data_IF_900087434215
#
_entry.id   IF_900087434215
#
_cell.length_a   1.000
_cell.length_b   1.000
_cell.length_c   1.000
_cell.angle_alpha   90.00
_cell.angle_beta   90.00
_cell.angle_gamma   90.00
#
_symmetry.space_group_name_H-M   'P 1'
#
loop_
_entity.id
_entity.type
_entity.pdbx_description
1 polymer ?
#
# COMPACT_ATOMS: atom_id res chain seq x y z
N UNK A 1 9.38 9.33 15.78
CA UNK A 1 8.64 8.56 14.40
C UNK A 1 7.23 7.62 15.16
N UNK A 2 6.49 7.46 14.52
CA UNK A 2 5.48 7.02 15.11
C UNK A 2 4.81 6.06 13.36
N UNK A 3 4.35 4.77 14.41
CA UNK A 3 4.09 3.43 13.28
C UNK A 3 1.88 3.70 13.24
N UNK A 4 2.30 3.39 11.78
CA UNK A 4 0.76 3.90 11.76
C UNK A 4 0.18 2.11 10.77
N UNK A 5 -1.26 1.66 11.10
CA UNK A 5 -1.83 0.92 10.15
C UNK A 5 -2.58 1.70 9.22
N UNK A 6 -2.49 1.34 7.73
CA UNK A 6 -3.63 2.11 6.94
C UNK A 6 -4.14 1.06 6.35
N UNK A 7 -5.11 1.19 5.59
CA UNK A 7 -5.52 0.22 4.45
C UNK A 7 -5.50 1.22 3.12
N UNK A 8 -5.63 0.53 2.21
CA UNK A 8 -5.00 1.53 0.82
C UNK A 8 -5.88 0.48 -0.30
N UNK A 9 -6.59 1.05 -1.18
CA UNK A 9 -7.37 0.41 -2.00
C UNK A 9 -6.27 0.92 -3.80
N UNK A 10 -5.69 -0.38 -4.42
CA UNK A 10 -4.56 -0.16 -5.52
C UNK A 10 -5.70 -0.85 -6.67
N UNK A 11 -5.28 0.19 -8.05
CA UNK A 11 -5.89 -0.46 -8.76
C UNK A 11 -4.94 -1.67 -9.72
N UNK A 12 -5.49 -3.32 -10.19
CA UNK A 12 -4.58 -3.94 -10.17
C UNK A 12 -3.83 -3.71 -11.83
N UNK A 13 -2.29 -3.95 -11.37
CA UNK A 13 -1.82 -3.98 -12.66
C UNK A 13 -1.86 -4.84 -13.83
N UNK A 14 -1.60 -5.15 -14.85
CA UNK A 14 -0.97 -6.31 -15.82
C UNK A 14 0.20 -7.32 -15.19
N UNK A 15 0.95 -6.41 -14.98
CA UNK A 15 2.04 -7.66 -14.37
C UNK A 15 2.03 -7.17 -12.84
N UNK A 16 2.56 -8.16 -11.60
CA UNK A 16 3.01 -8.16 -10.29
C UNK A 16 3.96 -7.09 -9.79
N UNK A 17 4.95 -7.38 -10.76
CA UNK A 17 6.11 -6.25 -10.69
C UNK A 17 5.31 -4.49 -10.86
N UNK A 18 4.51 -4.16 -11.93
CA UNK A 18 3.79 -3.38 -11.45
C UNK A 18 2.70 -3.01 -10.92
N UNK A 19 2.00 -3.93 -10.10
CA UNK A 19 1.04 -3.64 -8.95
C UNK A 19 1.82 -3.29 -7.63
N UNK A 20 3.58 -4.26 -7.50
CA UNK A 20 4.13 -3.53 -5.96
C UNK A 20 4.96 -2.71 -6.64
N UNK A 21 4.94 -2.29 -7.63
CA UNK A 21 5.50 -0.71 -7.37
C UNK A 21 4.27 0.32 -7.39
N UNK A 22 3.19 0.01 -7.79
CA UNK A 22 1.89 1.00 -7.48
C UNK A 22 1.76 1.15 -6.24
N UNK A 23 1.91 -0.14 -5.23
CA UNK A 23 1.55 -0.19 -3.98
C UNK A 23 2.49 0.08 -3.08
N UNK A 24 3.85 -0.37 -3.27
CA UNK A 24 5.21 1.00 -2.50
C UNK A 24 5.04 2.50 -2.72
N UNK A 25 4.56 2.74 -4.26
CA UNK A 25 4.81 4.28 -4.19
C UNK A 25 3.10 5.03 -3.63
N UNK A 26 2.00 4.34 -3.59
CA UNK A 26 0.64 4.86 -2.71
C UNK A 26 1.47 4.57 -1.66
N UNK A 27 1.87 3.73 -0.35
CA UNK A 27 2.25 3.81 0.52
C UNK A 27 3.22 4.84 1.20
N UNK A 28 3.96 4.79 0.13
CA UNK A 28 5.11 6.01 -0.03
C UNK A 28 4.04 7.75 0.61
N UNK A 29 3.16 7.55 -0.34
CA UNK A 29 2.49 9.01 0.06
C UNK A 29 1.76 8.93 1.86
N UNK A 30 1.93 8.17 1.99
CA UNK A 30 1.58 8.10 3.66
C UNK A 30 2.53 7.81 4.74
N UNK A 31 3.80 7.21 4.36
CA UNK A 31 4.98 7.00 5.27
C UNK A 31 5.97 6.17 4.54
N UNK A 32 6.85 5.42 5.42
CA UNK A 32 7.74 4.54 4.90
C UNK A 32 7.04 3.33 5.16
N UNK A 33 6.70 2.45 4.35
CA UNK A 33 6.32 1.21 4.50
C UNK A 33 7.43 0.57 4.88
N UNK A 34 6.57 -0.56 6.08
CA UNK A 34 7.67 -1.71 6.62
C UNK A 34 7.18 -2.87 5.99
N UNK A 35 6.11 -3.02 5.75
CA UNK A 35 5.25 -4.60 5.70
C UNK A 35 3.73 -3.98 5.00
N UNK A 36 3.52 -5.28 4.03
CA UNK A 36 2.34 -4.68 3.46
C UNK A 36 1.65 -6.38 2.70
N UNK A 37 0.63 -6.19 2.89
CA UNK A 37 -0.28 -7.31 2.22
C UNK A 37 -1.44 -6.92 1.41
N UNK A 38 -1.54 -7.87 0.36
CA UNK A 38 -3.16 -7.56 -0.13
C UNK A 38 -4.34 -8.73 1.10
N UNK A 39 -5.35 -7.83 1.42
CA UNK A 39 -5.92 -8.43 1.75
C UNK A 39 -7.68 -9.16 1.52
N UNK A 40 -7.88 -8.18 -0.01
CA UNK A 40 -8.89 -8.44 -0.43
C UNK A 40 -8.31 -8.01 -2.39
N UNK A 41 -9.16 -8.71 -2.81
CA UNK A 41 -9.14 -8.58 -4.70
C UNK A 41 -10.45 -8.67 -5.04
N UNK A 42 -10.74 -7.40 -5.45
CA UNK A 42 -12.15 -7.15 -6.24
C UNK A 42 -11.75 -7.13 -7.75
N UNK A 43 -12.59 -7.54 -8.40
CA UNK A 43 -12.26 -8.36 -9.64
C UNK A 43 -13.09 -7.91 -10.71
N UNK A 44 -13.84 -7.66 -10.22
CA UNK A 44 -15.14 -6.41 -10.89
C UNK A 44 -14.63 -5.28 -10.89
N UNK A 45 -13.98 -4.57 -10.01
CA UNK A 45 -13.91 -3.25 -10.18
C UNK A 45 -11.85 -2.86 -10.47
N UNK A 46 -11.74 -4.34 -10.59
CA UNK A 46 -10.05 -4.81 -10.87
C UNK A 46 -9.10 -3.66 -9.80
N UNK A 47 -9.37 -3.86 -8.59
CA UNK A 47 -8.83 -3.21 -7.34
C UNK A 47 -8.55 -4.73 -6.28
N UNK A 48 -7.04 -4.20 -5.64
CA UNK A 48 -6.72 -4.48 -4.63
C UNK A 48 -6.78 -4.03 -3.36
N UNK A 49 -7.37 -4.36 -2.15
CA UNK A 49 -6.97 -4.13 -1.23
C UNK A 49 -5.99 -4.12 -0.37
N UNK A 50 -4.63 -3.34 0.36
CA UNK A 50 -3.27 -3.54 0.47
C UNK A 50 -3.71 -3.01 2.34
N UNK A 51 -3.51 -3.56 3.16
CA UNK A 51 -3.57 -3.15 4.32
C UNK A 51 -1.72 -3.17 4.93
N UNK A 52 -0.92 -2.20 5.48
CA UNK A 52 0.34 -2.04 5.92
C UNK A 52 0.55 -1.09 7.18
N UNK A 53 1.76 -1.37 7.28
CA UNK A 53 2.16 -0.54 8.64
C UNK A 53 3.50 0.39 7.79
N UNK A 54 3.21 1.59 7.84
CA UNK A 54 3.83 2.59 7.47
C UNK A 54 4.48 3.04 9.21
N UNK A 55 5.82 4.06 8.92
CA UNK A 55 6.80 5.16 9.73
C UNK A 55 6.31 6.10 9.17
N UNK A 56 5.89 7.11 10.31
CA UNK A 56 6.72 8.46 9.59
C UNK A 56 7.52 8.93 10.69
N UNK A 57 8.38 9.74 10.05
CA UNK A 57 9.08 10.28 10.96
C UNK A 57 8.84 11.53 10.67
N UNK A 58 8.50 12.11 12.27
CA UNK A 58 7.68 13.15 12.62
C UNK A 58 9.08 14.29 12.79
N UNK A 59 8.84 15.25 11.89
CA UNK A 59 10.02 16.55 11.95
C UNK A 59 10.31 16.92 13.12
N UNK A 60 10.64 17.66 13.98
CA UNK A 60 10.93 17.85 14.73
C UNK A 60 11.32 19.46 14.77
#
# INVERSE_FOLDING_TARGET
MTTHFISAEIDIQETPTELQAAIEAELKKQGEPLRWAITAVDDERQKATVEAVVTTVSAK
#
